data_IF_402992462973
#
_entry.id   IF_402992462973
#
_cell.length_a   1.000
_cell.length_b   1.000
_cell.length_c   1.000
_cell.angle_alpha   90.00
_cell.angle_beta   90.00
_cell.angle_gamma   90.00
#
_symmetry.space_group_name_H-M   'P 1'
#
loop_
_entity.id
_entity.type
_entity.pdbx_description
1 polymer ?
#
# COMPACT_ATOMS: atom_id res chain seq x y z
N UNK A 1 -21.61 32.50 -13.35
CA UNK A 1 -19.99 32.69 -12.93
C UNK A 1 -19.76 31.93 -11.96
N UNK A 2 -20.85 31.44 -11.00
CA UNK A 2 -20.56 30.14 -9.93
C UNK A 2 -20.12 28.43 -10.43
N UNK A 3 -20.79 28.14 -11.60
CA UNK A 3 -20.68 26.98 -12.36
C UNK A 3 -19.43 26.67 -12.34
N UNK A 4 -18.03 27.55 -13.20
CA UNK A 4 -16.98 27.46 -13.35
C UNK A 4 -16.32 26.90 -12.64
N UNK A 5 -16.53 27.82 -11.39
CA UNK A 5 -15.80 27.11 -10.27
C UNK A 5 -15.90 26.04 -8.99
N UNK A 6 -17.32 25.98 -9.37
CA UNK A 6 -17.59 25.34 -8.55
C UNK A 6 -17.62 24.15 -9.29
N UNK A 7 -17.30 23.38 -10.94
CA UNK A 7 -16.72 22.64 -11.37
C UNK A 7 -15.43 22.78 -11.54
N UNK A 8 -14.64 23.18 -10.93
CA UNK A 8 -13.28 23.18 -10.64
C UNK A 8 -12.72 23.12 -9.59
N UNK A 9 -13.72 23.50 -8.31
CA UNK A 9 -13.61 22.73 -7.01
C UNK A 9 -13.38 21.71 -7.02
N UNK A 10 -14.84 20.65 -7.65
CA UNK A 10 -15.27 19.50 -7.94
C UNK A 10 -13.90 18.98 -8.47
N UNK A 11 -13.61 19.15 -9.27
CA UNK A 11 -12.42 18.09 -10.04
C UNK A 11 -10.88 18.08 -9.41
N UNK A 12 -10.91 19.48 -8.73
CA UNK A 12 -9.97 20.01 -7.75
C UNK A 12 -10.03 18.71 -6.48
N UNK A 13 -11.25 18.66 -6.01
CA UNK A 13 -11.61 18.15 -4.78
C UNK A 13 -10.95 16.58 -5.43
N UNK A 14 -11.56 15.91 -5.91
CA UNK A 14 -11.32 14.39 -6.56
C UNK A 14 -10.42 14.19 -7.02
N UNK A 15 -8.87 15.02 -7.45
CA UNK A 15 -7.70 15.20 -8.22
C UNK A 15 -6.90 15.00 -7.08
N UNK A 16 -7.43 15.78 -5.66
CA UNK A 16 -6.59 15.44 -4.36
C UNK A 16 -6.29 14.51 -4.33
N UNK A 17 -7.68 13.42 -4.11
CA UNK A 17 -7.93 11.83 -3.49
C UNK A 17 -6.19 11.30 -4.27
N UNK A 18 -5.99 11.30 -5.31
CA UNK A 18 -4.42 10.68 -5.83
C UNK A 18 -3.53 11.25 -5.06
N UNK A 19 -3.41 12.31 -4.44
CA UNK A 19 -2.30 12.03 -3.00
C UNK A 19 -2.06 11.77 -1.92
N UNK A 20 -3.06 11.11 -2.19
CA UNK A 20 -3.49 9.92 -0.59
C UNK A 20 -4.14 8.50 -0.59
N UNK A 21 -5.05 8.67 -1.36
CA UNK A 21 -6.29 7.48 -0.86
C UNK A 21 -6.46 6.96 -2.34
N UNK A 22 -6.30 7.63 -3.29
CA UNK A 22 -6.44 6.40 -4.65
C UNK A 22 -4.80 5.81 -4.71
N UNK A 23 -4.70 4.61 -4.82
CA UNK A 23 -3.77 3.37 -5.15
C UNK A 23 -3.62 3.50 -6.48
N UNK A 24 -4.78 3.54 -7.57
CA UNK A 24 -4.58 3.66 -8.57
C UNK A 24 -3.62 2.10 -9.55
N UNK A 25 -2.38 2.51 -10.21
CA UNK A 25 -1.04 1.86 -10.58
C UNK A 25 -0.55 0.82 -9.20
N UNK A 26 -0.37 2.08 -8.15
CA UNK A 26 0.49 1.29 -7.04
C UNK A 26 -0.18 -0.31 -6.41
N UNK A 27 -1.45 -0.17 -6.72
CA UNK A 27 -2.34 -1.26 -6.41
C UNK A 27 -2.34 -2.27 -7.01
N UNK A 28 -2.24 -2.00 -8.29
CA UNK A 28 -1.51 -3.17 -9.19
C UNK A 28 -0.79 -3.71 -9.30
N UNK A 29 0.64 -2.85 -8.94
CA UNK A 29 2.12 -3.46 -9.02
C UNK A 29 2.02 -3.86 -7.74
N UNK A 30 0.98 -3.55 -6.45
CA UNK A 30 1.32 -4.26 -4.67
C UNK A 30 0.77 -5.58 -5.34
N UNK A 31 -0.60 -5.72 -5.87
CA UNK A 31 -1.35 -7.17 -6.02
C UNK A 31 -0.29 -8.02 -6.67
N UNK A 32 0.32 -7.56 -7.80
CA UNK A 32 1.26 -8.44 -8.35
C UNK A 32 2.53 -9.02 -7.83
N UNK A 33 2.77 -7.79 -7.23
CA UNK A 33 3.79 -8.72 -5.90
C UNK A 33 3.96 -9.05 -4.80
N UNK A 34 2.33 -9.02 -4.49
CA UNK A 34 1.38 -9.98 -3.11
C UNK A 34 1.36 -11.29 -3.75
N UNK A 35 0.82 -11.73 -5.22
CA UNK A 35 0.86 -13.11 -5.61
C UNK A 35 1.76 -13.62 -6.04
N UNK A 36 3.00 -13.01 -6.48
CA UNK A 36 4.45 -13.27 -6.84
C UNK A 36 5.22 -13.93 -5.25
N UNK A 37 5.31 -13.07 -4.64
CA UNK A 37 5.59 -13.36 -3.25
C UNK A 37 4.81 -14.52 -2.58
N UNK A 38 3.72 -14.58 -2.49
CA UNK A 38 3.22 -15.76 -1.92
C UNK A 38 3.21 -17.33 -2.53
N UNK A 39 3.32 -16.93 -3.97
CA UNK A 39 3.29 -17.97 -4.82
C UNK A 39 5.12 -18.88 -5.18
N UNK A 40 6.01 -17.46 -4.87
CA UNK A 40 7.45 -18.31 -4.80
C UNK A 40 8.36 -17.87 -3.16
N UNK A 41 7.19 -18.18 -1.93
CA UNK A 41 7.38 -17.84 -1.21
C UNK A 41 8.28 -19.48 -0.78
N UNK A 42 7.22 -20.97 -1.35
CA UNK A 42 8.14 -22.12 -0.97
C UNK A 42 9.91 -22.31 -1.63
N UNK A 43 9.68 -22.05 -2.84
CA UNK A 43 11.13 -21.77 -3.36
C UNK A 43 12.08 -20.96 -2.70
N UNK A 44 12.02 -19.59 -2.23
CA UNK A 44 12.55 -19.35 -1.38
C UNK A 44 13.43 -19.80 -0.43
N UNK A 45 13.06 -21.17 -0.13
CA UNK A 45 13.53 -21.70 0.94
C UNK A 45 15.24 -22.58 0.47
N UNK A 46 14.87 -22.52 -1.03
CA UNK A 46 16.38 -23.44 -1.90
C UNK A 46 16.67 -22.28 -2.54
N UNK A 47 16.34 -21.11 -2.42
CA UNK A 47 16.85 -19.71 -3.35
C UNK A 47 17.61 -18.48 -2.36
N UNK A 48 18.83 -18.53 -2.20
CA UNK A 48 18.84 -17.30 -1.11
C UNK A 48 18.32 -15.70 -1.81
N UNK A 49 18.49 -15.94 -2.76
CA UNK A 49 18.45 -14.61 -3.69
C UNK A 49 17.17 -14.72 -4.05
N UNK A 50 16.12 -15.74 -4.23
CA UNK A 50 14.88 -15.16 -4.22
C UNK A 50 14.37 -14.51 -2.74
N UNK A 51 14.75 -15.32 -1.63
CA UNK A 51 14.65 -14.78 -0.57
C UNK A 51 14.79 -13.29 -0.37
N UNK A 52 15.96 -12.59 -0.80
CA UNK A 52 15.85 -10.82 -1.18
C UNK A 52 15.32 -10.53 -1.20
N UNK A 53 15.10 -11.04 -2.59
CA UNK A 53 13.87 -10.30 -3.92
C UNK A 53 12.54 -10.30 -3.03
N UNK A 54 12.08 -11.08 -1.99
CA UNK A 54 10.79 -11.37 -1.54
C UNK A 54 10.59 -10.68 -0.15
N UNK A 55 11.82 -10.45 0.49
CA UNK A 55 12.18 -9.47 1.32
C UNK A 55 12.29 -8.26 1.45
N UNK A 56 12.63 -8.06 -0.21
CA UNK A 56 12.26 -6.42 -0.49
C UNK A 56 11.48 -5.78 -1.25
N UNK A 57 10.48 -7.14 -1.78
CA UNK A 57 8.91 -6.45 -1.97
C UNK A 57 8.19 -5.43 -1.62
N UNK A 58 8.19 -5.62 -0.15
CA UNK A 58 7.49 -4.08 0.56
C UNK A 58 8.10 -3.39 0.09
N UNK A 59 9.14 -3.13 0.20
CA UNK A 59 9.96 -1.33 0.21
C UNK A 59 10.02 -1.29 -1.82
N UNK A 60 10.26 -2.31 -2.61
CA UNK A 60 9.34 -2.35 -4.25
C UNK A 60 8.58 -1.05 -3.96
N UNK A 61 7.18 -2.11 -3.75
CA UNK A 61 5.87 -1.44 -3.68
C UNK A 61 5.91 -0.25 -3.12
N UNK A 62 6.37 0.70 -1.94
CA UNK A 62 6.24 1.45 -1.03
C UNK A 62 7.20 2.18 -2.06
N UNK A 63 8.21 2.35 -2.68
CA UNK A 63 8.65 2.82 -3.41
C UNK A 63 8.04 3.25 -4.38
N UNK A 64 7.32 1.96 -5.26
CA UNK A 64 6.49 2.48 -6.70
C UNK A 64 5.44 3.43 -6.16
N UNK A 65 4.75 3.47 -5.23
CA UNK A 65 3.45 4.30 -4.58
C UNK A 65 4.22 5.72 -4.77
N UNK A 66 5.61 5.96 -4.15
CA UNK A 66 6.04 7.37 -3.59
C UNK A 66 6.29 8.09 -4.96
N UNK A 67 6.74 6.91 -6.17
CA UNK A 67 7.52 7.35 -7.03
C UNK A 67 5.95 7.84 -8.30
N UNK A 68 5.06 6.81 -7.96
CA UNK A 68 3.91 7.20 -8.30
C UNK A 68 3.11 8.51 -8.44
N UNK A 69 2.93 8.63 -7.49
CA UNK A 69 2.26 9.98 -6.53
C UNK A 69 3.27 10.80 -6.98
N UNK A 70 4.44 11.42 -7.10
CA UNK A 70 5.33 12.53 -7.06
C UNK A 70 5.40 12.46 -8.19
N UNK A 71 5.89 11.65 -9.76
CA UNK A 71 6.20 11.96 -10.51
C UNK A 71 5.06 11.84 -11.86
N UNK A 72 3.75 11.04 -11.13
CA UNK A 72 3.04 10.74 -12.07
C UNK A 72 1.77 11.58 -11.56
N UNK A 73 1.31 11.42 -10.52
CA UNK A 73 -0.30 11.45 -9.95
C UNK A 73 -0.49 13.08 -9.21
N UNK A 74 0.70 13.94 -8.86
CA UNK A 74 0.93 15.06 -8.65
C UNK A 74 2.43 16.04 -8.93
N UNK A 75 2.09 15.79 -10.57
CA UNK A 75 3.10 16.45 -11.60
C UNK A 75 2.50 17.80 -11.87
N UNK A 76 1.54 17.87 -12.26
CA UNK A 76 0.37 19.37 -12.51
C UNK A 76 -0.21 20.01 -11.20
N UNK A 77 0.13 19.67 -10.27
CA UNK A 77 -0.08 20.32 -9.11
C UNK A 77 -0.61 19.85 -7.68
N UNK A 78 0.11 20.17 -6.80
CA UNK A 78 -0.15 19.35 -5.34
C UNK A 78 -1.47 20.00 -4.40
N UNK A 79 -2.48 19.48 -5.01
CA UNK A 79 -4.12 19.36 -4.18
C UNK A 79 -3.34 18.33 -3.52
N UNK A 80 -3.84 18.56 -1.91
CA UNK A 80 -4.21 17.98 -1.10
C UNK A 80 -4.93 17.40 -0.69
N UNK A 81 -5.45 16.10 -0.33
CA UNK A 81 -6.87 15.51 0.44
C UNK A 81 -7.38 16.39 1.40
N UNK A 82 -8.80 17.21 1.60
CA UNK A 82 -8.80 16.82 2.36
C UNK A 82 -9.91 15.75 3.42
N UNK A 83 -9.45 14.88 4.50
CA UNK A 83 -9.72 13.67 4.96
C UNK A 83 -10.91 14.29 5.96
N UNK A 84 -11.79 13.36 5.36
CA UNK A 84 -13.31 13.04 6.00
C UNK A 84 -12.77 12.67 7.49
N UNK A 85 -13.67 13.06 8.61
CA UNK A 85 -13.40 12.63 10.25
C UNK A 85 -13.42 11.12 10.42
N UNK A 86 -14.60 10.35 9.18
CA UNK A 86 -14.86 9.52 9.69
C UNK A 86 -13.59 8.16 9.21
N UNK A 87 -13.29 8.69 8.01
CA UNK A 87 -12.30 8.22 7.74
C UNK A 87 -10.62 7.96 8.19
N UNK A 88 -10.34 9.55 8.84
CA UNK A 88 -9.30 9.59 9.82
C UNK A 88 -9.69 8.42 11.42
N UNK A 89 -11.34 8.49 11.82
CA UNK A 89 -11.26 7.65 12.72
C UNK A 89 -11.12 5.90 12.12
N UNK A 90 -11.45 5.68 11.14
CA UNK A 90 -11.53 4.51 10.84
C UNK A 90 -10.11 3.80 10.48
N UNK A 91 -8.81 4.73 9.74
CA UNK A 91 -7.45 4.38 10.17
C UNK A 91 -6.83 4.88 11.02
N UNK A 92 -6.95 5.53 11.93
CA UNK A 92 -6.32 5.40 13.38
C UNK A 92 -7.15 4.16 13.75
N UNK A 93 -7.87 3.47 13.83
CA UNK A 93 -8.56 2.26 14.08
C UNK A 93 -7.88 0.62 13.76
N UNK A 94 -7.35 1.25 12.64
CA UNK A 94 -6.78 0.08 11.69
C UNK A 94 -5.28 0.47 12.31
N UNK A 95 -4.52 1.20 12.93
CA UNK A 95 -3.12 1.63 13.13
C UNK A 95 -3.16 1.01 14.32
N UNK A 96 -4.06 1.28 15.26
CA UNK A 96 -4.26 0.39 16.55
C UNK A 96 -4.34 -0.66 16.55
N UNK A 97 -4.99 -1.37 16.05
CA UNK A 97 -4.99 -2.56 15.93
C UNK A 97 -4.34 -3.15 15.55
N UNK A 98 -3.36 -2.62 14.19
CA UNK A 98 -1.63 -3.22 13.95
C UNK A 98 -0.71 -3.09 14.72
N UNK A 99 -0.74 -2.32 15.71
CA UNK A 99 0.31 -1.64 17.05
C UNK A 99 -0.24 -2.68 18.06
N UNK A 100 -1.50 -2.87 18.10
CA UNK A 100 -1.73 -3.71 19.64
C UNK A 100 -1.15 -5.29 19.34
N UNK A 101 -1.71 -5.96 17.79
CA UNK A 101 -1.10 -6.90 17.22
C UNK A 101 0.48 -7.06 17.18
N UNK A 102 1.20 -6.21 16.42
CA UNK A 102 2.30 -6.09 16.51
C UNK A 102 3.16 -6.43 17.98
N UNK A 103 2.85 -5.45 19.02
CA UNK A 103 2.75 -5.38 20.37
C UNK A 103 3.10 -6.67 21.14
N UNK A 104 2.02 -7.80 20.33
CA UNK A 104 1.64 -8.73 20.76
C UNK A 104 2.66 -9.97 20.62
N UNK A 105 2.91 -10.01 19.73
CA UNK A 105 3.61 -10.61 18.67
C UNK A 105 5.09 -10.26 19.13
N UNK A 106 5.31 -9.26 19.16
CA UNK A 106 6.86 -8.82 20.13
C UNK A 106 7.00 -9.48 22.01
N UNK A 107 5.92 -9.04 22.33
CA UNK A 107 5.97 -9.72 23.95
C UNK A 107 6.03 -10.97 23.88
N UNK A 108 4.63 -11.44 23.14
CA UNK A 108 4.75 -12.93 22.91
C UNK A 108 6.16 -13.96 23.08
N UNK A 109 6.90 -12.86 21.55
CA UNK A 109 8.77 -13.61 21.20
C UNK A 109 9.32 -13.47 22.43
N UNK A 110 9.52 -12.29 23.31
CA UNK A 110 9.98 -11.60 24.19
C UNK A 110 9.72 -13.03 25.49
N UNK A 111 8.17 -13.19 26.40
CA UNK A 111 7.85 -14.04 27.18
C UNK A 111 8.10 -15.15 27.15
N UNK A 112 8.09 -15.62 25.82
CA UNK A 112 8.09 -17.34 25.34
C UNK A 112 9.31 -18.00 25.13
N UNK A 113 10.35 -17.08 24.12
CA UNK A 113 11.57 -17.34 24.04
C UNK A 113 12.58 -17.09 24.62
N UNK A 114 12.56 -16.40 25.24
CA UNK A 114 13.87 -15.98 26.27
C UNK A 114 14.64 -14.87 25.71
N UNK A 115 15.51 -13.89 26.09
CA UNK A 115 16.61 -13.43 25.24
C UNK A 115 17.60 -13.86 24.67
N UNK A 116 17.99 -15.06 24.66
CA UNK A 116 19.29 -16.11 24.18
C UNK A 116 18.70 -16.56 23.12
N UNK A 117 17.89 -16.43 22.74
CA UNK A 117 17.38 -16.86 20.94
C UNK A 117 16.92 -15.56 20.16
N UNK A 118 17.86 -14.54 20.61
CA UNK A 118 18.09 -13.82 19.48
C UNK A 118 18.68 -13.70 18.43
N UNK A 119 18.20 -14.50 17.24
CA UNK A 119 19.17 -14.43 16.03
C UNK A 119 18.74 -13.23 14.69
N UNK A 120 19.41 -13.37 13.89
CA UNK A 120 19.34 -12.13 12.98
C UNK A 120 18.05 -12.84 11.81
N UNK A 121 17.67 -13.87 11.85
CA UNK A 121 16.32 -14.06 11.21
C UNK A 121 15.02 -13.25 11.73
N UNK A 122 15.08 -13.72 13.32
CA UNK A 122 14.03 -13.63 14.15
C UNK A 122 13.94 -11.72 14.09
N UNK A 123 14.97 -11.53 14.59
CA UNK A 123 15.36 -10.03 14.43
C UNK A 123 14.73 -9.06 13.23
N UNK A 124 15.39 -9.54 11.98
CA UNK A 124 14.73 -8.96 10.65
C UNK A 124 12.98 -9.93 10.94
N UNK A 125 12.20 -10.82 11.56
CA UNK A 125 11.03 -10.76 11.24
C UNK A 125 10.54 -9.60 12.49
N UNK A 126 11.30 -9.44 13.38
CA UNK A 126 10.24 -8.35 14.23
C UNK A 126 10.15 -6.90 13.83
N UNK A 127 11.52 -6.82 12.70
CA UNK A 127 11.87 -5.46 12.61
C UNK A 127 10.01 -5.03 11.47
N UNK A 128 10.22 -6.13 10.27
CA UNK A 128 9.35 -6.05 9.66
C UNK A 128 7.54 -5.67 10.10
N UNK A 129 7.36 -6.91 11.58
CA UNK A 129 6.01 -6.47 12.04
C UNK A 129 5.89 -5.46 12.84
N UNK A 130 7.13 -4.77 13.43
CA UNK A 130 6.80 -3.77 14.25
C UNK A 130 7.18 -2.54 13.03
N UNK A 131 7.74 -2.55 11.87
CA UNK A 131 7.38 -1.47 10.91
C UNK A 131 6.30 -1.26 10.26
N UNK A 132 5.42 -2.15 10.24
CA UNK A 132 4.11 -2.19 9.72
C UNK A 132 3.13 -1.03 10.43
N UNK A 133 2.74 -1.17 11.74
CA UNK A 133 2.01 0.01 12.20
C UNK A 133 2.38 1.43 12.01
N UNK A 134 3.85 1.99 11.76
CA UNK A 134 4.55 2.67 11.28
C UNK A 134 3.84 3.17 9.56
N UNK A 135 4.77 2.10 9.00
CA UNK A 135 4.25 2.31 7.72
C UNK A 135 2.82 2.34 7.43
N UNK A 136 1.72 1.62 7.89
CA UNK A 136 0.64 1.67 7.80
C UNK A 136 -0.28 3.19 7.64
N UNK A 137 0.27 3.66 9.33
CA UNK A 137 -0.10 4.64 9.66
C UNK A 137 -0.11 6.20 8.36
N UNK A 138 1.42 6.25 7.82
CA UNK A 138 1.73 6.80 6.61
C UNK A 138 1.11 6.24 5.50
N UNK A 139 1.00 5.25 5.37
CA UNK A 139 0.99 4.99 3.30
C UNK A 139 -0.33 3.88 3.55
N UNK A 140 -1.18 3.31 4.32
CA UNK A 140 -2.29 2.70 4.17
C UNK A 140 -3.68 3.62 4.48
N UNK A 141 -3.95 4.24 3.79
CA UNK A 141 -5.54 4.95 3.20
C UNK A 141 -6.45 4.46 3.00
N UNK A 142 -6.21 3.84 2.33
CA UNK A 142 -6.90 2.78 1.75
C UNK A 142 -7.52 1.60 2.17
N UNK A 143 -8.91 0.63 2.37
CA UNK A 143 -8.88 -0.29 2.86
C UNK A 143 -7.54 -1.83 1.81
N UNK A 144 -7.92 -0.98 0.28
CA UNK A 144 -7.18 -2.22 -0.48
C UNK A 144 -5.11 -2.09 0.28
N UNK A 145 -4.91 -0.81 -0.09
CA UNK A 145 -3.99 -0.91 0.42
C UNK A 145 -3.11 -1.08 1.91
N UNK A 146 -3.97 -0.96 2.76
CA UNK A 146 -4.22 -1.82 3.94
C UNK A 146 -3.89 -3.53 3.54
N UNK A 147 -4.84 -3.65 3.09
CA UNK A 147 -5.01 -5.51 3.14
C UNK A 147 -3.42 -5.72 1.91
N UNK A 148 -3.53 -5.26 0.68
CA UNK A 148 -2.11 -5.74 0.18
C UNK A 148 -0.77 -5.47 0.76
N UNK A 149 -1.08 -4.49 1.40
CA UNK A 149 0.52 -3.95 2.12
C UNK A 149 0.59 -4.99 3.59
N UNK A 150 -0.45 -5.09 4.23
CA UNK A 150 -0.66 -5.90 5.51
C UNK A 150 0.20 -7.94 5.14
N UNK A 151 -0.58 -8.03 4.15
CA UNK A 151 -0.43 -9.61 3.39
C UNK A 151 1.51 -9.58 2.94
N UNK A 152 1.65 -8.61 2.01
CA UNK A 152 2.88 -8.59 1.62
C UNK A 152 3.95 -8.40 2.44
N UNK A 153 3.42 -7.42 3.83
CA UNK A 153 4.71 -7.42 5.11
C UNK A 153 4.43 -8.51 5.96
N UNK A 154 3.63 -9.24 5.75
CA UNK A 154 3.86 -10.80 6.79
C UNK A 154 4.37 -11.51 5.97
N UNK A 155 3.93 -11.54 4.57
CA UNK A 155 5.27 -12.13 3.88
C UNK A 155 6.88 -12.28 3.95
N UNK A 156 6.79 -11.16 3.40
CA UNK A 156 8.44 -10.71 4.12
C UNK A 156 9.27 -10.86 5.18
N UNK A 157 8.25 -11.06 6.51
CA UNK A 157 8.77 -10.87 7.81
C UNK A 157 9.25 -12.54 8.18
N UNK A 158 7.69 -13.20 7.51
CA UNK A 158 7.74 -14.96 7.34
C UNK A 158 9.07 -15.17 7.09
N UNK A 159 9.27 -15.09 5.21
CA UNK A 159 10.50 -15.31 4.57
C UNK A 159 12.00 -15.05 5.21
N UNK A 160 11.61 -13.88 5.40
CA UNK A 160 12.99 -13.47 6.71
C UNK A 160 13.32 -14.18 7.99
N UNK A 161 12.44 -14.97 8.46
CA UNK A 161 12.68 -15.84 9.76
C UNK A 161 12.57 -17.18 9.29
N UNK A 162 13.12 -17.46 7.65
CA UNK A 162 12.79 -18.68 7.63
C UNK A 162 11.71 -19.43 6.72
N UNK A 163 10.52 -18.69 7.46
CA UNK A 163 9.25 -19.98 6.97
C UNK A 163 8.64 -19.55 5.63
N UNK A 164 7.45 -20.21 5.31
CA UNK A 164 6.47 -19.37 4.30
C UNK A 164 5.13 -19.58 4.84
N UNK A 165 4.23 -19.11 4.41
CA UNK A 165 3.05 -19.36 4.16
C UNK A 165 2.17 -20.74 3.20
N UNK A 166 1.35 -21.86 4.09
CA UNK A 166 0.81 -22.67 3.50
C UNK A 166 0.10 -21.99 1.96
N UNK A 167 0.35 -23.25 1.34
CA UNK A 167 -0.19 -22.71 -0.17
C UNK A 167 -1.95 -22.53 -0.42
N UNK A 168 -2.72 -22.38 0.82
CA UNK A 168 -3.80 -22.03 0.56
C UNK A 168 -3.72 -20.34 0.90
N UNK A 169 -3.22 -20.13 1.39
CA UNK A 169 -2.65 -18.25 1.43
C UNK A 169 -2.73 -17.87 0.42
N UNK A 170 -2.12 -18.64 -1.15
CA UNK A 170 -1.96 -17.86 -2.20
C UNK A 170 -3.61 -17.52 -3.09
N UNK A 171 -4.35 -18.56 -2.66
CA UNK A 171 -5.74 -18.38 -2.75
C UNK A 171 -6.50 -17.25 -2.24
N UNK A 172 -6.32 -16.99 -1.24
CA UNK A 172 -6.36 -15.61 -0.37
C UNK A 172 -5.73 -14.57 -0.96
N UNK A 173 -4.37 -14.14 -1.74
CA UNK A 173 -3.96 -13.35 -2.35
C UNK A 173 -4.13 -12.98 -3.46
N UNK A 174 -4.60 -14.57 -4.34
CA UNK A 174 -5.72 -14.42 -5.40
C UNK A 174 -6.35 -13.86 -5.59
N UNK A 175 -7.33 -14.07 -4.75
CA UNK A 175 -8.71 -13.78 -4.66
C UNK A 175 -8.83 -11.69 -4.10
N UNK A 176 -8.21 -11.15 -3.62
CA UNK A 176 -7.48 -9.82 -3.09
C UNK A 176 -7.04 -9.49 -4.26
N UNK A 177 -6.26 -10.36 -5.30
CA UNK A 177 -6.00 -9.05 -6.64
C UNK A 177 -6.97 -9.38 -7.24
N UNK A 178 -7.80 -10.30 -7.64
CA UNK A 178 -8.47 -10.24 -8.38
C UNK A 178 -9.76 -8.84 -8.03
N UNK A 179 -9.75 -8.69 -7.24
CA UNK A 179 -10.66 -7.21 -6.33
C UNK A 179 -9.61 -6.32 -7.08
N UNK A 180 -8.50 -5.88 -6.21
CA UNK A 180 -7.83 -5.16 -6.07
C UNK A 180 -7.18 -4.14 -7.74
N UNK A 181 -6.98 -5.60 -8.35
CA UNK A 181 -6.31 -4.92 -10.07
C UNK A 181 -7.21 -3.89 -10.68
N UNK A 182 -8.36 -4.76 -10.59
CA UNK A 182 -9.72 -3.70 -11.47
C UNK A 182 -9.95 -2.63 -10.84
N UNK A 183 -10.34 -2.36 -9.48
CA UNK A 183 -9.94 -1.51 -8.91
C UNK A 183 -8.91 0.06 -8.92
N UNK A 184 -7.96 -1.14 -8.75
CA UNK A 184 -6.64 -0.03 -9.75
C UNK A 184 -6.49 0.73 -10.81
N UNK A 185 -6.90 0.04 -11.72
CA UNK A 185 -7.10 -0.19 -13.19
C UNK A 185 -8.48 1.25 -13.17
N UNK A 186 -9.29 0.79 -12.95
CA UNK A 186 -10.32 1.95 -12.64
C UNK A 186 -9.95 3.04 -12.36
N UNK A 187 -9.76 3.17 -11.34
CA UNK A 187 -8.95 4.50 -10.61
C UNK A 187 -7.87 5.26 -11.10
N UNK A 188 -6.75 4.33 -12.01
CA UNK A 188 -6.11 4.66 -12.67
C UNK A 188 -6.53 5.69 -14.20
N UNK A 189 -7.93 4.78 -14.86
CA UNK A 189 -8.55 5.62 -15.97
C UNK A 189 -9.49 6.32 -15.27
N UNK A 190 -10.10 6.51 -14.52
CA UNK A 190 -10.72 7.44 -13.68
C UNK A 190 -9.27 9.06 -13.57
N UNK A 191 -8.51 8.78 -12.89
CA UNK A 191 -7.01 9.94 -13.10
C UNK A 191 -6.96 10.21 -14.39
N UNK A 192 -7.16 9.67 -15.74
CA UNK A 192 -6.94 9.86 -17.00
C UNK A 192 -7.58 11.28 -17.33
N UNK A 193 -9.05 10.67 -16.65
CA UNK A 193 -9.91 11.56 -17.57
C UNK A 193 -10.32 12.48 -16.78
N UNK A 194 -9.52 12.57 -15.53
CA UNK A 194 -9.45 14.52 -14.51
C UNK A 194 -8.58 14.91 -15.06
N UNK A 195 -7.22 14.36 -15.11
CA UNK A 195 -6.41 15.14 -15.94
C UNK A 195 -6.20 15.95 -17.15
N UNK A 196 -7.18 15.31 -18.49
CA UNK A 196 -8.10 15.94 -19.50
C UNK A 196 -8.83 17.01 -18.80
N UNK A 197 -9.72 16.70 -18.22
CA UNK A 197 -10.37 18.04 -17.43
C UNK A 197 -9.72 19.01 -17.00
N UNK A 198 -9.02 18.78 -16.65
CA UNK A 198 -8.20 19.89 -16.09
C UNK A 198 -7.61 20.73 -17.02
N UNK A 199 -6.81 19.91 -17.71
CA UNK A 199 -6.23 20.62 -18.85
C UNK A 199 -7.23 21.27 -19.59
N UNK A 200 -8.46 21.02 -19.85
CA UNK A 200 -9.18 22.09 -20.70
C UNK A 200 -9.91 22.86 -19.74
N UNK A 201 -9.96 22.72 -18.22
CA UNK A 201 -10.18 24.17 -17.59
C UNK A 201 -9.01 25.01 -17.43
N UNK A 202 -7.89 24.49 -17.45
CA UNK A 202 -6.64 25.37 -17.52
C UNK A 202 -6.07 26.15 -18.64
N UNK A 203 -7.03 25.43 -19.84
CA UNK A 203 -6.87 26.13 -21.30
C UNK A 203 -7.60 27.89 -21.30
N UNK A 204 -6.69 28.70 -21.23
CA UNK A 204 -7.07 29.65 -21.13
C UNK A 204 -8.40 29.92 -22.86
N UNK A 205 -9.91 30.76 -22.57
CA UNK A 205 -10.52 31.32 -23.48
C UNK A 205 -9.89 32.11 -24.49
N UNK A 206 -8.37 32.07 -25.08
CA UNK A 206 -7.52 32.59 -25.98
C UNK A 206 -8.58 32.82 -27.06
N UNK A 207 -10.16 32.39 -27.48
CA UNK A 207 -10.64 32.66 -28.67
C UNK A 207 -11.92 32.98 -27.90
N UNK A 208 -12.58 34.38 -27.92
CA UNK A 208 -13.83 35.11 -27.61
C UNK A 208 -13.37 36.82 -27.70
#
# INVERSE_FOLDING_TARGET
>A
MNDRTDQLADVTERYARYSRSAGGLSLVIGSILMVLAFALGPAAAEAPWLRLVLISAPVLWLLSKELLRIFYYQREGAAVERVSDKLRRQHRGMVIYLAAVSLLILLGNLFLGGLEQWDWPRIGYLVFVLALPLIAARWFWSVSDFLVGVLLFCQAAIVTGGGHYPGYWLLLALLYAAIAVPVGVREHRDYLCLRRELEQLAAPAEHA
#
